data_IF_797702537552
#
_entry.id   IF_797702537552
#
_cell.length_a   1.000
_cell.length_b   1.000
_cell.length_c   1.000
_cell.angle_alpha   90.00
_cell.angle_beta   90.00
_cell.angle_gamma   90.00
#
_symmetry.space_group_name_H-M   'P 1'
#
loop_
_entity.id
_entity.type
_entity.pdbx_description
1 polymer ?
#
# COMPACT_ATOMS: atom_id res chain seq x y z
N UNK A 1 -3.70 3.64 -17.27
CA UNK A 1 -3.64 2.43 -17.00
C UNK A 1 -2.44 1.56 -16.53
N UNK A 2 -1.22 1.84 -17.06
CA UNK A 2 0.29 1.07 -17.05
C UNK A 2 1.22 1.58 -16.17
N UNK A 3 0.76 3.20 -15.88
CA UNK A 3 0.98 4.14 -14.60
C UNK A 3 0.64 3.45 -13.40
N UNK A 4 -0.84 2.83 -12.64
CA UNK A 4 -1.45 1.69 -12.38
C UNK A 4 -0.99 0.85 -11.70
N UNK A 5 -0.60 -0.14 -13.12
CA UNK A 5 -0.21 -1.10 -12.96
C UNK A 5 1.53 -1.27 -12.12
N UNK A 6 2.30 -0.40 -12.49
CA UNK A 6 3.64 0.01 -12.38
C UNK A 6 3.22 0.66 -11.06
N UNK A 7 2.26 1.74 -10.36
CA UNK A 7 2.11 1.98 -9.33
C UNK A 7 2.40 1.11 -7.96
N UNK A 8 1.03 -0.11 -8.39
CA UNK A 8 0.58 -1.12 -7.60
C UNK A 8 2.09 -2.09 -7.63
N UNK A 9 3.05 -2.17 -8.52
CA UNK A 9 4.24 -3.76 -8.65
C UNK A 9 4.93 -3.00 -7.54
N UNK A 10 5.19 -1.44 -7.67
CA UNK A 10 5.93 -0.59 -6.48
C UNK A 10 5.53 -1.00 -4.96
N UNK A 11 4.32 -1.07 -5.06
CA UNK A 11 3.89 -0.62 -3.31
C UNK A 11 3.65 -2.20 -3.36
N UNK A 12 3.55 -3.43 -4.08
CA UNK A 12 3.63 -5.01 -3.63
C UNK A 12 5.13 -5.00 -2.95
N UNK A 13 5.84 -4.73 -3.74
CA UNK A 13 7.49 -4.78 -2.85
C UNK A 13 7.92 -3.81 -2.01
N UNK A 14 7.51 -2.64 -1.68
CA UNK A 14 7.17 -1.55 -1.28
C UNK A 14 6.81 -2.69 0.35
N UNK A 15 5.65 -2.79 0.46
CA UNK A 15 5.26 -3.40 1.62
C UNK A 15 5.41 -4.69 1.95
N UNK A 16 5.83 -5.81 0.70
CA UNK A 16 6.55 -6.64 0.95
C UNK A 16 7.70 -6.90 1.75
N UNK A 17 8.66 -5.71 1.57
CA UNK A 17 9.92 -5.54 2.48
C UNK A 17 9.69 -5.43 3.93
N UNK A 18 8.70 -4.27 3.90
CA UNK A 18 8.12 -4.28 5.81
C UNK A 18 7.72 -5.20 6.57
N UNK A 19 6.55 -5.89 5.84
CA UNK A 19 6.11 -6.85 6.03
C UNK A 19 6.54 -8.20 6.02
N UNK A 20 7.72 -8.68 6.50
CA UNK A 20 8.41 -10.07 6.20
C UNK A 20 7.43 -11.74 5.77
N UNK A 21 6.35 -11.55 6.57
CA UNK A 21 5.16 -12.51 6.22
C UNK A 21 4.28 -12.13 5.54
N UNK A 22 4.44 -10.92 4.31
CA UNK A 22 3.62 -11.16 3.37
C UNK A 22 3.83 -11.67 2.20
N UNK A 23 3.78 -12.12 1.30
CA UNK A 23 3.85 -12.33 -0.36
C UNK A 23 4.06 -11.06 -1.04
N UNK A 24 4.56 -10.89 -2.21
CA UNK A 24 4.48 -9.98 -2.90
C UNK A 24 3.03 -9.69 -3.40
N UNK A 25 2.03 -11.13 -3.71
CA UNK A 25 0.75 -10.63 -4.02
C UNK A 25 -0.16 -10.22 -3.08
N UNK A 26 0.49 -10.63 -1.62
CA UNK A 26 -0.69 -9.86 -0.36
C UNK A 26 -0.37 -8.57 -0.46
N UNK A 27 1.03 -7.68 -0.59
CA UNK A 27 1.73 -6.40 -0.73
C UNK A 27 0.81 -6.00 -1.88
N UNK A 28 1.00 -6.70 -3.12
CA UNK A 28 -0.11 -6.18 -4.25
C UNK A 28 -1.71 -5.60 -3.79
N UNK A 29 -2.13 -6.91 -3.54
CA UNK A 29 -3.49 -6.53 -3.03
C UNK A 29 -3.92 -5.27 -1.98
N UNK A 30 -2.98 -5.50 -1.07
CA UNK A 30 -2.96 -4.31 -0.17
C UNK A 30 -2.56 -2.94 -0.73
N UNK A 31 -2.07 -2.61 -1.76
CA UNK A 31 -2.21 -1.70 -2.58
C UNK A 31 -3.48 -1.39 -3.55
N UNK A 32 -3.79 -2.41 -3.87
CA UNK A 32 -4.83 -2.42 -5.12
C UNK A 32 -6.00 -1.82 -3.68
N UNK A 33 -6.28 -2.47 -2.75
CA UNK A 33 -7.73 -2.24 -2.12
C UNK A 33 -7.51 -0.98 -1.06
N UNK A 34 -6.29 -0.17 -0.86
CA UNK A 34 -6.03 0.90 -0.46
C UNK A 34 -6.32 1.80 -1.25
N UNK A 35 -5.15 1.95 -2.80
CA UNK A 35 -5.69 2.74 -3.81
C UNK A 35 -6.97 3.01 -4.44
N UNK A 36 -8.17 1.74 -4.12
CA UNK A 36 -9.63 1.75 -4.41
C UNK A 36 -10.43 2.17 -3.00
N UNK A 37 -9.60 2.50 -2.21
CA UNK A 37 -10.31 3.02 -1.29
C UNK A 37 -11.47 1.95 -0.68
N UNK A 38 -11.79 0.39 -0.84
CA UNK A 38 -11.83 -0.67 -0.79
C UNK A 38 -12.04 -0.82 0.93
N UNK A 39 -10.28 -0.61 1.02
CA UNK A 39 -10.15 -0.83 2.63
C UNK A 39 -10.55 -1.91 3.41
N UNK A 40 -10.54 -3.13 3.04
CA UNK A 40 -10.69 -4.10 4.46
C UNK A 40 -10.35 -4.46 5.30
N UNK A 41 -9.23 -3.93 5.71
CA UNK A 41 -8.11 -3.79 6.78
C UNK A 41 -7.90 -4.91 7.15
N UNK A 42 -8.07 -6.11 6.60
CA UNK A 42 -7.59 -7.53 6.56
C UNK A 42 -6.02 -7.72 6.55
N UNK A 43 -5.32 -6.82 6.01
CA UNK A 43 -3.89 -6.37 6.32
C UNK A 43 -3.69 -4.98 6.29
N UNK A 44 -2.60 -4.41 7.08
CA UNK A 44 -2.34 -3.56 7.75
C UNK A 44 -0.41 -3.74 8.13
N UNK A 45 0.10 -2.44 7.48
CA UNK A 45 1.51 -3.00 8.01
C UNK A 45 1.42 -2.14 9.58
N UNK A 46 2.37 -3.14 9.91
CA UNK A 46 2.81 -2.90 11.22
C UNK A 46 1.79 -3.29 12.76
N UNK A 47 0.70 -4.14 12.05
CA UNK A 47 -0.43 -4.76 12.48
C UNK A 47 0.19 -5.52 13.91
N UNK A 48 0.23 -4.92 14.73
CA UNK A 48 0.42 -5.91 16.41
C UNK A 48 1.56 -5.11 16.26
N UNK A 49 2.20 -4.31 15.90
CA UNK A 49 4.00 -3.67 15.97
C UNK A 49 3.41 -2.08 16.45
N UNK A 50 2.35 -1.54 17.14
CA UNK A 50 2.41 -0.51 17.63
C UNK A 50 3.27 0.20 18.75
N UNK A 51 4.11 -0.67 19.16
CA UNK A 51 5.31 -0.27 20.01
C UNK A 51 6.61 0.37 19.30
N UNK A 52 6.87 -0.09 18.09
CA UNK A 52 7.82 0.30 17.25
C UNK A 52 7.87 1.17 16.30
N UNK A 53 8.67 2.69 16.49
CA UNK A 53 8.91 3.96 15.58
C UNK A 53 8.94 3.36 14.38
N UNK A 54 9.50 2.07 13.83
CA UNK A 54 9.34 1.78 12.41
C UNK A 54 7.64 2.07 11.87
N UNK A 55 6.80 0.78 13.02
CA UNK A 55 5.17 1.14 12.35
C UNK A 55 4.90 2.51 12.22
N UNK A 56 5.35 3.81 12.92
CA UNK A 56 4.63 5.16 12.30
C UNK A 56 5.47 5.19 10.93
N UNK A 57 6.53 5.17 10.83
CA UNK A 57 7.25 5.20 9.45
C UNK A 57 6.72 4.60 8.03
N UNK A 58 6.18 3.20 8.32
CA UNK A 58 5.43 2.37 7.61
C UNK A 58 4.46 3.27 7.21
N UNK A 59 3.68 3.65 8.44
CA UNK A 59 2.19 3.73 8.26
C UNK A 59 2.17 5.32 7.24
N UNK A 60 3.21 6.54 7.93
CA UNK A 60 3.46 8.04 7.19
C UNK A 60 3.78 7.41 5.72
N UNK A 61 4.40 6.53 5.65
CA UNK A 61 4.69 6.10 4.07
C UNK A 61 3.64 5.73 3.24
N UNK A 62 2.35 4.17 3.67
CA UNK A 62 1.85 4.28 3.73
C UNK A 62 0.36 5.32 3.19
N UNK A 63 0.54 6.05 4.49
CA UNK A 63 -0.24 7.29 4.03
C UNK A 63 -0.23 8.47 2.64
N UNK A 64 1.32 8.56 2.63
CA UNK A 64 1.66 9.43 1.18
C UNK A 64 1.36 8.37 0.27
N UNK A 65 1.83 7.23 -0.05
CA UNK A 65 1.50 6.65 -0.83
C UNK A 65 -0.01 6.30 -1.41
N UNK A 66 -0.87 6.08 -0.53
CA UNK A 66 -2.39 6.62 -0.45
C UNK A 66 -3.10 7.61 -1.67
N UNK A 67 -2.42 8.61 -0.79
CA UNK A 67 -2.62 10.24 -1.61
C UNK A 67 -2.27 10.03 -2.85
N UNK A 68 -1.35 9.86 -3.31
CA UNK A 68 -0.19 9.89 -4.79
C UNK A 68 -1.26 8.49 -5.77
N UNK A 69 -1.67 7.68 -5.23
CA UNK A 69 -2.14 6.58 -5.80
C UNK A 69 -3.63 6.96 -5.93
N UNK A 70 -4.41 7.57 -5.00
CA UNK A 70 -5.72 8.21 -5.23
C UNK A 70 -5.90 8.82 -6.22
N UNK A 71 -4.47 9.98 -6.65
CA UNK A 71 -4.68 11.13 -7.18
C UNK A 71 -4.03 10.27 -8.85
N UNK A 72 -3.14 9.42 -8.84
CA UNK A 72 -3.56 8.81 -10.32
C UNK A 72 -4.38 7.75 -11.01
N UNK A 73 -5.30 7.31 -9.71
CA UNK A 73 -6.23 6.87 -9.87
C UNK A 73 -7.17 7.25 -11.08
N UNK A 74 -7.22 8.75 -10.05
CA UNK A 74 -8.45 9.91 -10.61
C UNK A 74 -7.95 10.64 -11.74
N UNK A 75 -6.82 10.44 -12.20
CA UNK A 75 -6.12 11.14 -13.78
C UNK A 75 -6.16 10.10 -14.71
N UNK A 76 -6.21 8.84 -14.20
CA UNK A 76 -7.22 7.41 -15.19
C UNK A 76 -8.20 7.07 -15.21
N UNK A 77 -8.90 8.02 -14.93
CA UNK A 77 -10.24 8.20 -15.27
C UNK A 77 -10.92 9.23 -15.69
N UNK A 78 -10.20 9.68 -17.27
CA UNK A 78 -10.98 10.15 -18.09
C UNK A 78 -11.90 9.61 -18.68
#
# INVERSE_FOLDING_TARGET
MLVIVAYVAIGAFLFRIWEVDWSPIDGAYFAVITISTIGFGDLVPGNGRFDKPETITELLIGALYSLVGLALLSMCFE
#
